data_IF_762370187827
#
_entry.id   IF_762370187827
#
_cell.length_a   1.000
_cell.length_b   1.000
_cell.length_c   1.000
_cell.angle_alpha   90.00
_cell.angle_beta   90.00
_cell.angle_gamma   90.00
#
_symmetry.space_group_name_H-M   'P 1'
#
loop_
_entity.id
_entity.type
_entity.pdbx_description
1 polymer ?
#
# COMPACT_ATOMS: atom_id res chain seq x y z
N UNK A 1 19.31 5.80 -1.24
CA UNK A 1 18.28 6.85 -0.81
C UNK A 1 18.65 8.16 -1.54
N UNK A 2 17.30 8.47 -1.75
CA UNK A 2 17.40 9.75 -2.18
C UNK A 2 16.39 10.74 -1.37
N UNK A 3 17.22 11.86 -1.49
CA UNK A 3 16.06 12.96 -0.62
C UNK A 3 15.36 13.50 -1.50
N UNK A 4 13.75 13.73 -1.31
CA UNK A 4 13.13 14.65 -2.55
C UNK A 4 13.21 16.03 -1.95
N UNK A 5 13.43 16.50 -3.11
CA UNK A 5 14.06 17.99 -3.44
C UNK A 5 13.12 19.12 -3.38
N UNK A 6 11.87 18.70 -2.90
CA UNK A 6 11.06 20.18 -3.95
C UNK A 6 10.13 21.07 -2.21
N UNK A 7 10.19 22.38 -2.56
CA UNK A 7 9.88 23.18 -1.94
C UNK A 7 8.41 23.17 -0.69
N UNK A 8 7.34 21.95 -1.16
CA UNK A 8 6.44 21.49 -0.40
C UNK A 8 6.41 20.56 0.51
N UNK A 9 7.61 19.55 0.12
CA UNK A 9 7.70 18.11 1.12
C UNK A 9 9.26 18.29 0.90
N UNK A 10 9.04 18.03 2.33
CA UNK A 10 10.74 17.31 3.01
C UNK A 10 10.52 15.99 3.32
N UNK A 11 11.32 14.83 2.53
CA UNK A 11 11.52 13.74 3.18
C UNK A 11 12.16 12.56 2.18
N UNK A 12 12.03 11.55 1.96
CA UNK A 12 12.92 10.82 1.76
C UNK A 12 12.55 9.60 0.98
N UNK A 13 13.15 8.94 -0.36
CA UNK A 13 12.79 7.69 -0.92
C UNK A 13 13.95 6.60 -0.43
N UNK A 14 13.70 5.42 -0.15
CA UNK A 14 14.90 4.19 0.47
C UNK A 14 14.13 3.15 0.23
N UNK A 15 14.92 2.40 -0.51
CA UNK A 15 14.53 0.77 -0.77
C UNK A 15 14.98 0.17 0.83
N UNK A 16 13.45 -0.42 0.95
CA UNK A 16 13.12 -1.19 2.44
C UNK A 16 13.81 -2.62 2.68
N UNK A 17 13.57 -3.23 1.53
CA UNK A 17 13.31 -4.36 1.01
C UNK A 17 13.34 -4.76 -0.64
N UNK A 18 14.41 -5.98 -0.94
CA UNK A 18 14.33 -5.78 -2.32
C UNK A 18 13.04 -5.49 -3.19
N UNK A 19 13.39 -4.59 -4.24
CA UNK A 19 12.51 -4.16 -5.28
C UNK A 19 10.80 -3.12 -3.97
N UNK A 20 11.21 -3.08 -3.21
CA UNK A 20 10.28 -2.29 -2.18
C UNK A 20 10.93 -1.12 -1.85
N UNK A 21 10.34 -0.14 -2.46
CA UNK A 21 10.64 1.67 -1.89
C UNK A 21 10.02 1.95 -0.84
N UNK A 22 10.23 2.91 0.19
CA UNK A 22 9.26 3.32 1.16
C UNK A 22 9.68 5.17 1.05
N UNK A 23 8.39 5.86 0.83
CA UNK A 23 8.65 7.21 1.04
C UNK A 23 8.43 7.46 2.62
N UNK A 24 9.29 8.27 2.80
CA UNK A 24 9.11 9.04 4.40
C UNK A 24 9.10 10.20 4.18
N UNK A 25 7.97 10.75 4.83
CA UNK A 25 7.72 12.60 4.37
C UNK A 25 7.44 13.14 6.04
N UNK A 26 8.00 14.21 6.20
CA UNK A 26 7.69 14.81 8.23
C UNK A 26 6.31 14.98 8.10
N UNK A 27 5.82 15.28 7.10
CA UNK A 27 4.46 15.53 7.21
C UNK A 27 3.36 14.53 7.05
N UNK A 28 2.25 14.33 7.59
CA UNK A 28 1.46 13.25 7.57
C UNK A 28 -0.01 13.41 6.44
N UNK A 29 0.23 14.58 6.61
CA UNK A 29 -1.20 15.31 5.29
C UNK A 29 -0.05 15.72 3.99
N UNK A 30 0.71 15.87 3.95
CA UNK A 30 1.91 16.05 3.07
C UNK A 30 1.82 14.22 1.98
N UNK A 31 2.20 13.83 3.23
CA UNK A 31 2.64 12.42 3.05
C UNK A 31 1.10 11.50 2.18
N UNK A 32 -0.05 11.81 3.05
CA UNK A 32 -1.52 11.38 2.35
C UNK A 32 -1.76 12.03 0.94
N UNK A 33 -1.59 13.01 0.74
CA UNK A 33 -1.39 13.97 -0.63
C UNK A 33 -0.95 13.59 -1.63
N UNK A 34 0.13 13.28 -1.59
CA UNK A 34 1.08 12.49 -2.33
C UNK A 34 0.82 11.08 -2.72
N UNK A 35 0.15 9.85 -1.85
CA UNK A 35 -0.42 8.81 -1.89
C UNK A 35 -2.14 8.70 -2.87
N UNK A 36 -2.73 9.65 -2.29
CA UNK A 36 -4.44 9.41 -2.62
C UNK A 36 -4.27 9.32 -3.90
N UNK A 37 -4.50 10.19 -4.57
CA UNK A 37 -4.93 10.08 -5.71
C UNK A 37 -4.75 8.50 -6.86
N UNK A 38 -2.94 8.24 -5.94
CA UNK A 38 -2.69 6.68 -7.36
C UNK A 38 -3.52 5.84 -5.96
N UNK A 39 -3.14 5.90 -4.88
CA UNK A 39 -4.03 4.78 -4.06
C UNK A 39 -5.77 4.30 -4.01
N UNK A 40 -6.11 5.64 -4.58
CA UNK A 40 -7.57 5.63 -4.96
C UNK A 40 -7.96 5.35 -6.51
N UNK A 41 -6.71 5.41 -7.32
CA UNK A 41 -6.98 4.96 -8.96
C UNK A 41 -6.55 3.38 -8.71
N UNK A 42 -5.75 2.87 -7.68
CA UNK A 42 -5.29 1.31 -7.51
C UNK A 42 -6.41 1.11 -6.98
N UNK A 43 -7.04 1.21 -5.37
CA UNK A 43 -7.57 0.01 -4.93
C UNK A 43 -9.03 0.58 -4.10
N UNK A 44 -9.57 2.11 -4.71
CA UNK A 44 -10.98 2.26 -4.15
C UNK A 44 -11.82 1.59 -4.48
N UNK A 45 -13.01 1.75 -3.07
CA UNK A 45 -13.76 0.75 -3.16
C UNK A 45 -14.85 1.30 -3.91
N UNK A 46 -14.40 2.32 -4.71
CA UNK A 46 -15.91 3.31 -5.14
C UNK A 46 -15.18 2.95 -6.80
N UNK A 47 -16.11 2.35 -7.24
CA UNK A 47 -15.90 2.11 -8.76
C UNK A 47 -16.16 3.23 -10.24
N UNK A 48 -16.29 4.34 -9.65
CA UNK A 48 -16.14 5.47 -10.01
C UNK A 48 -14.17 6.20 -10.14
N UNK A 49 -13.76 6.00 -9.25
CA UNK A 49 -12.50 6.21 -9.31
C UNK A 49 -11.84 5.30 -9.64
N UNK A 50 -11.44 3.88 -9.05
CA UNK A 50 -10.48 2.94 -9.45
C UNK A 50 -10.31 2.54 -11.00
N UNK A 51 -9.60 2.76 -11.05
CA UNK A 51 -8.83 2.11 -12.40
C UNK A 51 -9.53 3.79 -13.50
N UNK A 52 -9.81 4.99 -13.53
CA UNK A 52 -10.24 5.85 -14.04
C UNK A 52 -10.15 7.47 -13.67
N UNK A 53 -9.81 8.61 -14.43
CA UNK A 53 -9.55 9.41 -14.50
C UNK A 53 -10.46 9.99 -13.05
N UNK A 54 -9.69 10.90 -12.43
CA UNK A 54 -10.07 11.92 -11.15
C UNK A 54 -9.98 13.36 -11.11
N UNK A 55 -10.09 14.06 -10.76
CA UNK A 55 -9.60 15.41 -10.49
C UNK A 55 -9.56 14.93 -8.72
N UNK A 56 -8.99 15.95 -8.22
CA UNK A 56 -8.58 15.98 -6.29
C UNK A 56 -9.83 16.13 -5.96
N UNK A 57 -10.21 17.67 -6.50
CA UNK A 57 -11.78 18.17 -6.10
C UNK A 57 -12.86 17.47 -6.02
N UNK A 58 -12.82 16.35 -7.09
CA UNK A 58 -13.94 15.85 -7.26
C UNK A 58 -14.09 14.43 -6.21
N UNK A 59 -12.49 14.22 -5.74
CA UNK A 59 -12.34 12.84 -4.77
C UNK A 59 -12.58 13.78 -3.93
N UNK A 60 -12.40 14.94 -3.50
CA UNK A 60 -12.14 15.62 -1.68
C UNK A 60 -13.62 15.55 -1.63
N UNK A 61 -14.31 16.24 -2.80
CA UNK A 61 -15.73 16.46 -2.45
C UNK A 61 -16.54 15.30 -2.06
N UNK A 62 -16.25 14.10 -2.93
CA UNK A 62 -16.99 12.48 -2.94
C UNK A 62 -16.64 12.37 -1.39
N UNK A 63 -15.38 12.11 -1.00
CA UNK A 63 -14.74 11.45 0.29
C UNK A 63 -15.60 12.47 1.90
N UNK A 64 -15.79 13.86 1.80
CA UNK A 64 -16.76 14.66 2.34
C UNK A 64 -18.16 13.91 2.43
N UNK A 65 -18.28 13.73 1.32
CA UNK A 65 -19.93 13.19 1.64
C UNK A 65 -20.15 11.94 1.44
N UNK A 66 -19.09 10.86 1.49
CA UNK A 66 -19.58 9.90 1.51
C UNK A 66 -19.76 9.15 2.96
N UNK A 67 -18.50 9.86 3.70
CA UNK A 67 -18.22 9.52 4.81
C UNK A 67 -18.74 10.69 5.82
N UNK A 68 -19.82 11.56 5.46
CA UNK A 68 -20.35 12.44 6.31
C UNK A 68 -19.59 14.08 6.88
N UNK A 69 -18.45 13.53 6.54
CA UNK A 69 -17.70 14.59 6.99
C UNK A 69 -17.70 16.44 6.76
N UNK A 70 -17.04 16.91 7.92
CA UNK A 70 -17.14 18.62 7.86
C UNK A 70 -16.16 19.11 6.60
N UNK A 71 -15.18 18.27 6.73
CA UNK A 71 -13.73 18.80 5.93
C UNK A 71 -13.12 17.01 5.97
N UNK A 72 -12.23 17.22 4.56
CA UNK A 72 -11.35 16.65 3.75
C UNK A 72 -10.47 15.74 5.31
N UNK A 73 -10.89 14.60 5.54
CA UNK A 73 -10.64 13.57 6.55
C UNK A 73 -9.44 12.62 5.86
N UNK A 74 -8.83 12.68 4.76
CA UNK A 74 -8.26 10.78 4.45
C UNK A 74 -6.83 11.29 5.02
N UNK A 75 -6.15 12.71 5.32
CA UNK A 75 -4.59 12.14 6.26
C UNK A 75 -4.92 11.49 7.30
N UNK A 76 -6.30 11.81 8.04
CA UNK A 76 -6.30 11.13 9.60
C UNK A 76 -6.92 10.34 9.22
N UNK A 77 -7.72 9.62 8.62
CA UNK A 77 -7.92 7.98 7.98
C UNK A 77 -6.87 7.31 8.17
N UNK A 78 -5.88 7.26 7.30
CA UNK A 78 -4.95 6.50 6.19
C UNK A 78 -3.37 6.25 7.00
N UNK A 79 -2.67 5.82 7.62
CA UNK A 79 -1.30 5.76 8.11
C UNK A 79 -0.52 5.61 7.39
N UNK A 80 -0.91 4.42 6.27
CA UNK A 80 0.05 3.87 5.19
C UNK A 80 -0.40 3.30 4.14
N UNK A 81 0.54 3.70 3.07
CA UNK A 81 -0.03 3.59 1.56
C UNK A 81 0.97 2.90 1.01
N UNK A 82 0.30 1.86 -0.13
CA UNK A 82 0.98 1.40 -1.06
C UNK A 82 0.50 1.24 -2.52
N UNK A 83 1.48 1.01 -3.23
CA UNK A 83 0.91 0.95 -5.26
C UNK A 83 2.32 0.28 -5.63
N UNK A 84 1.64 -0.44 -6.63
CA UNK A 84 3.00 -1.42 -7.52
C UNK A 84 2.99 -0.83 -8.59
N UNK A 85 4.44 -0.71 -9.12
CA UNK A 85 4.79 0.26 -10.18
C UNK A 85 4.11 0.31 -11.40
N UNK A 86 3.31 -0.48 -11.39
CA UNK A 86 2.88 -0.60 -12.86
C UNK A 86 1.58 0.23 -12.88
N UNK A 87 0.73 0.29 -11.69
CA UNK A 87 -0.15 1.29 -11.70
C UNK A 87 0.43 3.02 -11.52
N UNK A 88 1.21 3.00 -10.87
CA UNK A 88 2.18 4.42 -10.24
C UNK A 88 1.80 4.86 -12.01
N UNK A 89 2.62 3.59 -12.89
CA UNK A 89 3.19 4.35 -14.27
C UNK A 89 1.91 4.17 -15.04
N UNK A 90 0.40 3.62 -14.96
CA UNK A 90 -0.42 4.00 -15.83
C UNK A 90 -1.32 5.13 -15.53
N UNK A 91 -1.37 5.56 -13.52
CA UNK A 91 -1.92 6.67 -13.46
C UNK A 91 -1.42 7.92 -14.03
N UNK A 92 -0.18 7.75 -13.67
CA UNK A 92 0.76 8.94 -14.32
C UNK A 92 0.53 9.21 -15.58
N UNK A 93 0.27 8.57 -16.84
CA UNK A 93 -0.51 8.97 -17.86
C UNK A 93 -1.67 9.29 -17.71
N UNK A 94 -2.71 9.34 -17.14
CA UNK A 94 -3.95 9.15 -16.72
C UNK A 94 -3.86 11.04 -16.14
N UNK A 95 -3.37 11.00 -15.15
CA UNK A 95 -3.07 12.35 -14.73
C UNK A 95 -2.66 13.48 -14.92
N UNK A 96 -1.24 13.24 -15.63
CA UNK A 96 -1.15 14.48 -16.92
C UNK A 96 -0.42 15.34 -15.89
N UNK A 97 -0.13 15.32 -14.13
CA UNK A 97 0.78 16.06 -13.38
C UNK A 97 -0.20 17.20 -13.16
N UNK A 98 -1.39 17.54 -12.61
CA UNK A 98 -2.15 18.24 -12.70
C UNK A 98 -2.23 19.00 -11.28
N UNK A 99 -0.97 18.48 -10.66
CA UNK A 99 -0.43 18.96 -9.02
C UNK A 99 1.06 18.84 -8.48
N UNK A 100 1.25 19.66 -7.91
CA UNK A 100 2.68 19.49 -7.35
C UNK A 100 3.07 17.92 -7.14
N UNK A 101 1.65 17.19 -6.48
CA UNK A 101 2.15 15.98 -5.67
C UNK A 101 2.28 15.12 -7.10
N UNK A 102 1.81 15.26 -8.23
CA UNK A 102 1.57 14.74 -9.26
C UNK A 102 3.30 14.66 -9.59
N UNK A 103 3.82 15.62 -9.81
CA UNK A 103 5.47 16.79 -10.05
C UNK A 103 5.95 15.62 -9.15
N UNK A 104 5.85 15.17 -7.95
CA UNK A 104 6.71 14.93 -7.16
C UNK A 104 6.57 13.03 -7.07
N UNK A 105 5.84 12.96 -7.25
CA UNK A 105 5.40 11.51 -7.23
C UNK A 105 6.18 10.51 -9.06
N UNK A 106 6.07 11.67 -9.96
CA UNK A 106 6.84 11.12 -11.11
C UNK A 106 7.79 11.18 -10.93
N UNK A 107 9.24 11.79 -10.05
CA UNK A 107 9.81 12.13 -10.17
C UNK A 107 10.57 10.83 -8.53
N UNK A 108 9.71 10.49 -8.06
CA UNK A 108 9.60 9.22 -7.17
C UNK A 108 9.85 8.16 -8.08
N UNK A 109 8.75 8.03 -8.79
CA UNK A 109 8.46 6.92 -9.91
C UNK A 109 9.72 6.76 -10.97
N UNK A 110 10.38 7.84 -11.11
CA UNK A 110 11.71 7.41 -12.22
C UNK A 110 12.70 7.29 -11.70
N UNK A 111 13.15 7.87 -10.36
CA UNK A 111 14.61 7.30 -9.30
C UNK A 111 13.87 5.93 -8.89
N UNK A 112 12.74 4.91 -8.38
CA UNK A 112 12.97 4.16 -8.16
C UNK A 112 12.70 2.99 -9.66
N UNK A 113 12.51 3.24 -10.57
CA UNK A 113 12.41 2.65 -11.96
C UNK A 113 14.01 2.49 -12.39
N UNK A 114 14.76 3.40 -12.03
CA UNK A 114 16.37 3.55 -12.79
C UNK A 114 16.70 2.79 -12.01
N UNK A 115 16.91 2.79 -10.44
CA UNK A 115 17.67 2.02 -9.32
C UNK A 115 17.15 0.78 -9.23
N UNK A 116 16.21 0.38 -9.59
CA UNK A 116 15.29 -1.19 -9.32
C UNK A 116 15.82 -1.64 -10.88
N UNK A 117 16.04 -0.90 -12.23
CA UNK A 117 17.21 -1.35 -12.94
C UNK A 117 18.35 -1.66 -13.72
N UNK A 118 19.29 -0.89 -12.95
CA UNK A 118 20.37 -0.88 -12.50
C UNK A 118 20.74 -1.70 -11.68
N UNK A 119 19.88 -2.11 -10.30
CA UNK A 119 20.19 -3.52 -9.83
C UNK A 119 19.48 -4.87 -10.22
N UNK A 120 19.32 -4.75 -11.61
CA UNK A 120 18.46 -6.19 -12.86
C UNK A 120 19.45 -5.71 -14.20
N UNK A 121 20.95 -5.37 -13.81
CA UNK A 121 21.53 -5.51 -15.38
C UNK A 121 20.84 -4.38 -16.35
N UNK A 122 20.44 -3.50 -16.12
CA UNK A 122 19.63 -2.43 -16.71
C UNK A 122 17.97 -3.16 -17.43
N UNK A 123 18.17 -4.16 -17.05
CA UNK A 123 16.42 -4.50 -17.18
C UNK A 123 15.40 -4.41 -15.93
N UNK A 124 14.45 -3.94 -17.31
CA UNK A 124 13.08 -3.38 -16.60
C UNK A 124 12.46 -4.55 -15.91
N UNK A 125 12.16 -4.50 -14.56
CA UNK A 125 11.65 -5.22 -13.26
C UNK A 125 10.34 -4.38 -12.62
N UNK A 126 9.32 -5.02 -11.95
CA UNK A 126 8.49 -4.77 -11.39
C UNK A 126 8.92 -4.48 -10.17
N UNK A 127 8.39 -3.11 -9.13
CA UNK A 127 8.79 -2.99 -8.49
C UNK A 127 8.03 -2.44 -7.21
N UNK A 128 7.55 -1.88 -6.44
CA UNK A 128 6.63 -1.33 -5.32
C UNK A 128 6.97 -0.23 -4.37
N UNK A 129 5.69 0.52 -4.21
CA UNK A 129 6.30 1.95 -3.47
C UNK A 129 5.54 2.26 -2.60
N UNK A 130 5.92 2.04 -1.13
CA UNK A 130 5.05 2.60 0.02
C UNK A 130 5.53 3.56 0.44
N UNK A 131 4.10 4.32 1.45
CA UNK A 131 4.64 5.28 1.79
C UNK A 131 3.91 5.24 3.68
N UNK A 132 4.88 5.35 4.52
CA UNK A 132 4.71 5.17 5.57
C UNK A 132 5.46 5.84 6.75
N UNK A 133 5.34 6.43 7.91
CA UNK A 133 5.88 6.85 8.92
C UNK A 133 7.12 6.53 9.14
N UNK A 134 8.05 7.28 9.36
CA UNK A 134 9.55 6.42 9.92
C UNK A 134 9.06 5.83 11.46
N UNK A 135 8.64 6.46 12.15
CA UNK A 135 8.05 6.23 13.27
C UNK A 135 7.11 4.99 13.65
N UNK A 136 6.62 4.77 12.77
CA UNK A 136 5.59 3.71 12.82
C UNK A 136 5.56 2.11 11.98
N UNK A 137 6.86 1.67 12.73
CA UNK A 137 7.19 0.09 12.14
C UNK A 137 6.51 -0.60 12.15
N UNK A 138 5.04 -0.66 12.45
CA UNK A 138 4.59 -1.33 12.26
C UNK A 138 3.61 -1.05 11.03
N UNK A 139 2.84 0.17 10.89
CA UNK A 139 2.42 0.27 9.43
C UNK A 139 3.83 -0.03 8.50
N UNK A 140 5.13 0.51 8.60
CA UNK A 140 5.68 -0.06 7.32
C UNK A 140 5.84 -1.61 7.21
N UNK A 141 6.16 -2.63 8.15
CA UNK A 141 5.78 -4.07 8.29
C UNK A 141 4.69 -4.36 7.31
N UNK A 142 3.79 -3.86 8.02
CA UNK A 142 2.41 -4.01 7.00
C UNK A 142 2.62 -3.14 5.43
N UNK A 143 2.83 -2.65 4.96
CA UNK A 143 3.05 -2.04 3.66
C UNK A 143 4.12 -2.96 3.17
N UNK A 144 5.35 -3.18 3.82
CA UNK A 144 6.20 -4.30 3.06
C UNK A 144 5.83 -5.49 2.75
N UNK A 145 4.83 -6.31 4.11
CA UNK A 145 4.23 -7.25 3.54
C UNK A 145 3.72 -7.40 1.79
N UNK A 146 2.82 -6.43 1.61
CA UNK A 146 2.20 -6.07 0.48
C UNK A 146 3.15 -6.28 -0.44
N UNK A 147 3.91 -4.95 -0.31
CA UNK A 147 5.57 -5.19 -1.51
C UNK A 147 6.05 -6.54 -1.66
N UNK A 148 6.22 -7.57 -0.77
CA UNK A 148 6.45 -9.14 -1.06
C UNK A 148 5.49 -9.62 -1.68
N UNK A 149 4.68 -9.71 -1.63
CA UNK A 149 3.49 -10.21 -2.23
C UNK A 149 3.21 -9.89 -3.27
N UNK A 150 3.64 -8.75 -3.87
CA UNK A 150 3.85 -8.47 -5.21
C UNK A 150 5.14 -8.69 -6.53
N UNK A 151 6.49 -7.99 -5.53
CA UNK A 151 7.62 -8.30 -6.00
C UNK A 151 7.89 -9.94 -6.16
N UNK A 152 7.78 -10.33 -4.83
CA UNK A 152 8.28 -11.86 -4.72
C UNK A 152 7.55 -13.29 -4.84
N UNK A 153 7.73 -13.51 -5.97
CA UNK A 153 7.07 -15.18 -6.77
C UNK A 153 7.10 -16.38 -5.34
N UNK A 154 8.25 -16.36 -4.81
CA UNK A 154 8.38 -17.69 -3.83
C UNK A 154 7.23 -17.18 -2.63
N UNK A 155 7.40 -16.22 -2.00
CA UNK A 155 6.90 -15.40 -0.97
C UNK A 155 5.70 -15.14 -1.26
N UNK A 156 5.39 -15.06 -2.08
CA UNK A 156 3.44 -14.51 -2.72
C UNK A 156 3.15 -16.66 -3.05
N UNK A 157 3.79 -17.74 -3.15
CA UNK A 157 3.80 -18.68 -3.06
C UNK A 157 3.21 -20.31 -1.76
N UNK A 158 4.39 -19.40 -0.57
CA UNK A 158 4.12 -19.91 0.51
C UNK A 158 2.69 -19.42 1.13
N UNK A 159 3.25 -18.04 1.17
CA UNK A 159 1.67 -16.79 1.34
C UNK A 159 0.13 -17.59 1.23
N UNK A 160 0.20 -17.96 -0.21
CA UNK A 160 -0.97 -18.07 -0.69
C UNK A 160 -1.42 -20.10 -0.39
N UNK A 161 -0.07 -20.55 0.06
CA UNK A 161 -0.83 -22.29 0.81
C UNK A 161 -0.74 -21.83 2.26
N UNK A 162 -0.41 -20.97 2.87
CA UNK A 162 -0.60 -20.21 4.18
C UNK A 162 -2.14 -20.08 4.73
N UNK A 163 -2.51 -19.09 3.87
CA UNK A 163 -3.96 -19.34 3.08
C UNK A 163 -5.42 -20.08 3.11
N UNK A 164 -4.57 -20.79 2.49
CA UNK A 164 -5.38 -21.89 2.11
C UNK A 164 -5.70 -22.72 3.11
N UNK A 165 -4.67 -22.80 3.94
CA UNK A 165 -4.78 -23.40 5.75
C UNK A 165 -5.64 -22.99 6.44
N UNK A 166 -6.05 -21.95 5.99
CA UNK A 166 -7.28 -20.69 7.39
C UNK A 166 -8.65 -21.55 6.46
N UNK A 167 -8.91 -22.23 7.83
CA UNK A 167 -10.63 -22.87 7.79
C UNK A 167 -11.46 -21.84 7.16
N UNK A 168 -12.25 -22.57 6.55
CA UNK A 168 -13.05 -21.66 5.66
C UNK A 168 -14.21 -20.81 6.99
N UNK A 169 -14.61 -20.93 8.01
CA UNK A 169 -15.64 -20.18 9.05
C UNK A 169 -14.53 -19.23 9.59
N UNK A 170 -13.40 -19.75 9.27
CA UNK A 170 -12.53 -18.40 10.18
C UNK A 170 -11.75 -17.49 8.94
N UNK A 171 -11.60 -17.64 7.81
CA UNK A 171 -11.73 -17.02 6.61
C UNK A 171 -12.84 -16.07 6.15
N UNK A 172 -14.06 -16.45 6.35
CA UNK A 172 -15.08 -16.13 6.64
C UNK A 172 -15.35 -14.61 7.40
N UNK A 173 -14.63 -15.11 8.33
CA UNK A 173 -14.79 -14.31 9.46
C UNK A 173 -13.87 -12.88 9.52
N UNK A 174 -12.56 -13.06 9.16
CA UNK A 174 -11.44 -12.25 8.57
C UNK A 174 -12.49 -11.56 7.29
N UNK A 175 -12.82 -11.95 6.03
CA UNK A 175 -13.29 -10.98 5.05
C UNK A 175 -14.22 -10.34 6.00
N UNK A 176 -15.28 -10.71 6.33
CA UNK A 176 -16.38 -9.76 7.13
C UNK A 176 -15.88 -8.72 7.35
N UNK A 177 -14.84 -8.98 8.36
CA UNK A 177 -14.03 -7.80 9.27
C UNK A 177 -13.66 -6.29 8.57
N UNK A 178 -12.44 -7.31 7.42
CA UNK A 178 -11.85 -6.51 6.67
C UNK A 178 -13.22 -5.44 5.84
N UNK A 179 -14.22 -5.92 5.46
CA UNK A 179 -15.22 -5.54 4.25
C UNK A 179 -15.32 -4.39 5.41
N UNK A 180 -16.21 -4.50 6.39
CA UNK A 180 -16.51 -3.44 7.72
C UNK A 180 -15.72 -2.86 7.69
N UNK A 181 -14.24 -2.61 7.43
CA UNK A 181 -13.26 -1.30 8.08
C UNK A 181 -13.18 -0.93 6.44
N UNK A 182 -13.79 -1.39 5.47
CA UNK A 182 -14.18 -0.60 4.51
C UNK A 182 -12.76 -1.59 2.96
N UNK A 183 -12.67 -2.70 3.19
CA UNK A 183 -12.00 -3.15 2.31
C UNK A 183 -12.83 -3.48 1.07
N UNK A 184 -12.08 -3.78 0.39
CA UNK A 184 -13.21 -3.77 -1.42
C UNK A 184 -13.48 -5.93 -0.88
N UNK A 185 -14.50 -6.03 -1.61
CA UNK A 185 -15.20 -7.38 -1.44
C UNK A 185 -14.91 -7.67 -2.67
N UNK A 186 -13.21 -8.22 -2.47
CA UNK A 186 -12.57 -8.60 -4.05
C UNK A 186 -11.58 -9.76 -3.37
N UNK A 187 -11.62 -10.97 -4.11
CA UNK A 187 -10.95 -12.16 -3.31
C UNK A 187 -9.31 -11.99 -3.53
N UNK A 188 -8.74 -11.28 -4.25
CA UNK A 188 -7.10 -10.79 -4.79
C UNK A 188 -6.84 -9.60 -3.21
N UNK A 189 -7.75 -8.46 -3.24
CA UNK A 189 -7.40 -7.46 -1.94
C UNK A 189 -7.59 -8.44 -0.75
N UNK A 190 -8.69 -9.38 -0.50
CA UNK A 190 -8.81 -9.59 0.91
C UNK A 190 -7.61 -10.72 1.12
N UNK A 191 -7.31 -11.26 0.73
CA UNK A 191 -6.28 -12.13 0.50
C UNK A 191 -4.92 -11.72 0.96
N UNK A 192 -4.95 -10.41 0.12
CA UNK A 192 -3.57 -9.83 0.06
C UNK A 192 -3.34 -8.89 1.74
N UNK A 193 -4.81 -8.66 2.01
CA UNK A 193 -4.90 -8.01 3.66
C UNK A 193 -4.67 -8.92 4.56
N UNK A 194 -5.14 -9.88 3.91
CA UNK A 194 -4.89 -10.84 5.39
C UNK A 194 -4.22 -11.69 5.66
N UNK A 195 -2.72 -11.69 4.31
CA UNK A 195 -1.51 -12.12 4.32
C UNK A 195 -0.77 -11.04 5.43
N UNK A 196 -1.59 -9.76 5.43
CA UNK A 196 -0.63 -8.71 5.39
C UNK A 196 -0.61 -8.25 7.07
N UNK A 197 -2.06 -8.47 7.42
CA UNK A 197 -2.19 -8.44 8.63
C UNK A 197 -1.93 -9.83 9.62
N UNK A 198 -1.95 -11.05 8.87
CA UNK A 198 -0.99 -12.30 9.41
C UNK A 198 -0.07 -12.36 9.97
N UNK A 199 0.99 -11.19 8.94
CA UNK A 199 2.26 -11.48 8.73
C UNK A 199 2.78 -10.49 10.06
N UNK A 200 2.02 -9.37 9.95
CA UNK A 200 2.51 -8.03 10.75
C UNK A 200 2.21 -7.80 11.96
N UNK A 201 0.85 -8.16 12.05
CA UNK A 201 0.03 -7.95 13.40
C UNK A 201 -1.27 -8.28 13.17
N UNK A 202 -2.21 -8.72 14.35
CA UNK A 202 -3.46 -8.38 14.09
C UNK A 202 -4.30 -7.73 15.36
N UNK A 203 -4.70 -6.66 14.63
CA UNK A 203 -5.19 -5.69 15.36
C UNK A 203 -6.85 -5.43 14.91
N UNK A 204 -7.42 -4.44 15.71
CA UNK A 204 -8.51 -3.86 15.40
C UNK A 204 -9.87 -4.73 15.50
N UNK A 205 -9.82 -5.29 16.66
CA UNK A 205 -10.16 -6.70 16.43
C UNK A 205 -10.27 -7.69 15.83
N UNK A 206 -9.22 -8.02 14.70
CA UNK A 206 -8.87 -9.20 14.01
C UNK A 206 -7.92 -9.74 15.64
N UNK A 207 -7.97 -9.81 16.18
CA UNK A 207 -6.87 -10.39 17.65
C UNK A 207 -7.98 -11.37 17.91
N UNK A 208 -7.91 -12.22 17.65
CA UNK A 208 -9.28 -13.12 18.35
C UNK A 208 -8.25 -14.73 18.32
N UNK A 209 -8.41 -15.60 19.60
CA UNK A 209 -7.36 -16.73 19.67
C UNK A 209 -7.78 -17.79 18.49
N UNK A 210 -8.77 -17.68 17.86
CA UNK A 210 -8.78 -18.68 16.42
C UNK A 210 -7.67 -18.42 15.51
N UNK A 211 -7.51 -17.00 15.43
CA UNK A 211 -6.93 -16.65 14.59
C UNK A 211 -5.33 -16.76 14.47
N UNK A 212 -5.14 -16.50 15.75
CA UNK A 212 -3.73 -16.35 16.40
C UNK A 212 -3.12 -18.11 16.04
N UNK A 213 -3.61 -19.21 15.78
CA UNK A 213 -2.87 -20.68 15.21
C UNK A 213 -2.71 -20.34 14.36
N UNK A 214 -2.98 -19.71 13.81
CA UNK A 214 -2.12 -19.13 12.13
C UNK A 214 -1.00 -18.24 11.92
N UNK A 215 -1.17 -16.99 12.71
CA UNK A 215 0.11 -16.16 12.74
C UNK A 215 1.30 -16.50 12.91
N UNK A 216 1.91 -17.58 13.52
CA UNK A 216 3.01 -18.32 13.44
C UNK A 216 3.83 -18.33 12.48
N UNK A 217 3.18 -18.86 11.72
CA UNK A 217 3.59 -19.73 10.05
C UNK A 217 3.77 -18.32 9.19
N UNK A 218 2.80 -17.37 9.37
CA UNK A 218 2.70 -15.62 8.67
C UNK A 218 4.09 -14.92 8.64
N UNK A 219 3.91 -15.24 10.33
CA UNK A 219 5.16 -13.96 10.76
C UNK A 219 6.92 -14.78 10.51
N UNK A 220 6.34 -16.01 10.34
CA UNK A 220 7.98 -16.59 10.21
C UNK A 220 8.00 -16.44 9.03
N UNK A 221 7.22 -16.33 7.82
CA UNK A 221 7.47 -16.36 6.69
C UNK A 221 7.91 -15.12 6.09
N UNK A 222 7.33 -13.97 6.70
CA UNK A 222 7.49 -12.90 6.53
C UNK A 222 9.42 -11.67 6.75
N UNK A 223 9.40 -12.92 7.83
CA UNK A 223 11.00 -12.70 8.98
C UNK A 223 11.99 -13.51 7.56
N UNK A 224 11.37 -14.48 7.05
CA UNK A 224 12.70 -15.01 6.21
C UNK A 224 12.61 -14.53 4.87
N UNK A 225 11.97 -13.49 4.41
CA UNK A 225 11.96 -12.79 3.41
C UNK A 225 12.10 -11.40 3.25
N UNK A 226 12.41 -10.78 4.92
CA UNK A 226 12.57 -9.40 4.92
C UNK A 226 13.58 -8.76 5.56
N UNK A 227 14.89 -10.63 5.82
CA UNK A 227 16.16 -10.54 6.36
C UNK A 227 17.02 -10.35 4.75
#
# INVERSE_FOLDING_TARGET
MKKIKHPLIKGVVKEVAPRIYCVTVDDDYDRAMLFCRYQEFYESPYKKFRGKPFTWMEYMRFYKDAWKKRTFTYPDDWSGYNIPSNIIQRAHHIFCKDTEYDVIMNDIYWYCAKDSSEKNDGKKQDWYLIGASSKDLKTMDHEIAHGLYFTNKEYKKEITKLINKIRPPHYEKLKKKLIKMGYVDDKKIIDDEIHAFMSTGLYNGLDTKELKIYQNDFKKNFRNFTK
#
